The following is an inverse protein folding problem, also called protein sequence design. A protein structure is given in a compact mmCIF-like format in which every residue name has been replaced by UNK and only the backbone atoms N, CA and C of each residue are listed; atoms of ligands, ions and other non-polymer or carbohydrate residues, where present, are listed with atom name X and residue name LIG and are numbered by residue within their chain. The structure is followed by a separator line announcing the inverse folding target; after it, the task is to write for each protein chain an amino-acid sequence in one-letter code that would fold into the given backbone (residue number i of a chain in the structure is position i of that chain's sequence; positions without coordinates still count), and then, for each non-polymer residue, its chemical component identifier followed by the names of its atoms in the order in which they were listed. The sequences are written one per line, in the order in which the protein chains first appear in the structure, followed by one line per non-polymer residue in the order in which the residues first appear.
data_IF_728396005722
#
_entry.id   IF_728396005722
#
_cell.length_a   1.000
_cell.length_b   1.000
_cell.length_c   1.000
_cell.angle_alpha   90.00
_cell.angle_beta   90.00
_cell.angle_gamma   90.00
#
_symmetry.space_group_name_H-M   'P 1'
#
loop_
_entity.id
_entity.type
_entity.pdbx_description
1 polymer ?
#
# COMPACT_ATOMS: atom_id res chain seq x y z
N UNK A 1 -4.81 -3.37 15.22
CA UNK A 1 -5.33 -3.86 13.82
C UNK A 1 -4.05 -3.95 12.27
N UNK A 2 -3.98 -4.39 12.16
CA UNK A 2 -2.38 -5.04 11.38
C UNK A 2 -2.75 -4.45 9.91
N UNK A 3 -1.74 -3.88 9.63
CA UNK A 3 -1.66 -3.14 8.41
C UNK A 3 -0.39 -3.24 7.89
N UNK A 4 -0.17 -3.30 6.52
CA UNK A 4 0.95 -3.96 5.80
C UNK A 4 1.02 -3.04 4.57
N UNK A 5 2.38 -2.63 4.42
CA UNK A 5 2.53 -2.14 2.31
C UNK A 5 4.22 -3.04 2.25
N UNK A 6 4.01 -3.29 1.40
CA UNK A 6 5.35 -4.13 0.95
C UNK A 6 5.29 -3.86 -1.01
N UNK A 7 6.90 -3.42 -0.38
CA UNK A 7 7.50 -2.76 -1.72
C UNK A 7 8.38 -3.43 -2.42
N UNK A 8 8.27 -4.10 -3.33
CA UNK A 8 9.44 -4.79 -4.00
C UNK A 8 9.98 -4.43 -5.43
N UNK A 9 10.86 -4.01 -5.83
CA UNK A 9 11.48 -3.62 -7.06
C UNK A 9 12.85 -4.06 -7.29
N UNK A 10 12.97 -4.98 -8.67
CA UNK A 10 14.01 -5.81 -9.49
C UNK A 10 13.78 -5.20 -10.92
N UNK A 11 15.24 -4.83 -11.40
CA UNK A 11 15.28 -4.81 -12.76
C UNK A 11 14.30 -4.22 -13.76
N UNK A 12 13.59 -2.93 -13.30
CA UNK A 12 12.80 -2.24 -13.35
C UNK A 12 11.16 -3.23 -13.68
N UNK A 13 11.43 -3.76 -12.58
CA UNK A 13 9.98 -4.46 -12.49
C UNK A 13 9.42 -4.03 -11.17
N UNK A 14 8.32 -3.66 -10.66
CA UNK A 14 8.10 -2.83 -9.65
C UNK A 14 6.67 -3.63 -9.38
N UNK A 15 6.68 -4.01 -7.68
CA UNK A 15 5.15 -4.67 -7.16
C UNK A 15 4.98 -3.48 -5.94
N UNK A 16 3.73 -3.56 -6.22
CA UNK A 16 3.07 -2.63 -4.47
C UNK A 16 2.33 -3.82 -4.46
N UNK A 17 1.97 -4.07 -3.24
CA UNK A 17 0.68 -5.01 -2.16
C UNK A 17 0.35 -3.77 -1.03
N UNK A 18 -0.96 -3.86 -0.57
CA UNK A 18 -1.09 -3.80 0.55
C UNK A 18 -2.49 -4.32 1.13
N UNK A 19 -2.42 -4.63 2.55
CA UNK A 19 -3.29 -5.20 2.92
C UNK A 19 -4.98 -3.71 2.94
N UNK A 20 -5.65 -4.94 2.54
CA UNK A 20 -7.06 -3.77 2.67
C UNK A 20 -7.79 -3.79 4.10
N UNK A 21 -7.82 -2.70 4.46
CA UNK A 21 -8.62 -2.16 5.63
C UNK A 21 -9.91 -3.29 5.96
N UNK A 22 -9.94 -4.12 7.43
CA UNK A 22 -11.10 -4.48 7.70
C UNK A 22 -12.24 -4.47 7.43
N UNK A 23 -12.60 -3.24 7.39
CA UNK A 23 -14.23 -2.24 6.87
C UNK A 23 -14.14 -2.38 5.62
N UNK A 24 -13.27 -2.44 4.36
CA UNK A 24 -13.86 -2.81 3.35
C UNK A 24 -12.85 -4.36 2.74
N UNK A 25 -12.45 -4.78 3.29
CA UNK A 25 -12.36 -5.81 2.52
C UNK A 25 -13.07 -7.09 2.54
N UNK A 26 -13.40 -7.89 1.45
CA UNK A 26 -14.26 -8.71 1.37
C UNK A 26 -14.05 -10.09 1.90
N UNK A 27 -12.83 -10.38 2.37
CA UNK A 27 -12.40 -11.68 3.27
C UNK A 27 -11.19 -11.35 4.20
N UNK A 28 -11.18 -11.66 5.58
CA UNK A 28 -10.08 -11.97 6.03
C UNK A 28 -8.91 -11.54 5.78
N UNK A 29 -8.02 -11.21 5.66
CA UNK A 29 -6.35 -10.80 4.95
C UNK A 29 -6.08 -10.38 3.65
N UNK A 30 -7.56 -9.86 3.20
CA UNK A 30 -7.61 -9.37 1.61
C UNK A 30 -6.78 -8.57 1.19
N UNK A 31 -5.85 -8.84 0.23
CA UNK A 31 -4.63 -8.18 -0.43
C UNK A 31 -5.27 -7.27 -1.80
N UNK A 32 -4.29 -5.99 -2.07
CA UNK A 32 -4.59 -5.62 -3.18
C UNK A 32 -3.03 -5.01 -3.91
N UNK A 33 -2.46 -5.92 -5.24
CA UNK A 33 -1.51 -6.41 -5.66
C UNK A 33 -1.39 -5.61 -6.92
N UNK A 34 -0.82 -4.45 -7.07
CA UNK A 34 -0.48 -4.04 -8.78
C UNK A 34 1.06 -4.47 -8.83
N UNK A 35 1.72 -4.54 -10.16
CA UNK A 35 2.97 -4.62 -10.84
C UNK A 35 2.89 -3.47 -11.80
N UNK A 36 3.98 -3.09 -12.32
CA UNK A 36 4.32 -1.91 -13.21
C UNK A 36 5.75 -1.95 -13.60
N UNK A 37 6.35 -1.60 -14.57
CA UNK A 37 8.13 -1.63 -15.61
C UNK A 37 8.60 -0.15 -14.90
N UNK A 38 7.29 1.11 -15.11
CA UNK A 38 7.58 2.25 -14.52
C UNK A 38 7.70 3.01 -13.34
N UNK A 39 8.98 3.76 -13.20
CA UNK A 39 9.10 3.93 -11.86
C UNK A 39 8.26 4.56 -11.51
N UNK A 40 7.90 6.10 -12.17
CA UNK A 40 6.73 7.02 -12.23
C UNK A 40 5.43 6.24 -11.40
N UNK A 41 5.07 5.26 -11.71
CA UNK A 41 3.93 4.93 -11.90
C UNK A 41 3.94 3.70 -10.39
N UNK A 42 5.20 3.36 -10.15
CA UNK A 42 5.72 2.73 -9.13
C UNK A 42 5.70 3.35 -7.88
N UNK A 43 5.91 4.59 -8.11
CA UNK A 43 5.98 5.83 -6.99
C UNK A 43 4.51 6.14 -6.58
N UNK A 44 3.74 6.15 -7.68
CA UNK A 44 2.15 6.46 -7.42
C UNK A 44 1.63 5.91 -6.71
N UNK A 45 1.74 4.38 -7.05
CA UNK A 45 1.20 2.86 -6.32
C UNK A 45 1.79 2.71 -5.00
N UNK A 46 2.83 3.22 -4.85
CA UNK A 46 3.29 3.01 -3.56
C UNK A 46 2.67 4.10 -2.39
N UNK A 47 2.56 5.20 -3.06
CA UNK A 47 1.99 6.86 -2.04
C UNK A 47 0.05 6.02 -2.01
N UNK A 48 -0.27 5.52 -3.19
CA UNK A 48 -1.97 5.24 -2.63
C UNK A 48 -1.75 3.85 -1.87
N UNK A 49 -0.86 2.95 -1.94
CA UNK A 49 -0.95 1.92 -1.14
C UNK A 49 -0.52 2.03 0.67
N UNK A 50 0.36 3.19 0.67
CA UNK A 50 0.47 3.46 2.04
C UNK A 50 -0.63 4.12 2.57
N UNK A 51 -1.39 5.57 1.57
CA UNK A 51 -2.71 5.75 2.11
C UNK A 51 -4.09 4.64 2.26
N UNK A 52 -4.33 3.84 1.69
CA UNK A 52 -5.43 2.92 1.21
C UNK A 52 -5.24 1.88 2.54
N UNK A 53 -4.03 1.29 2.98
CA UNK A 53 -3.54 0.59 4.07
C UNK A 53 -4.37 1.30 5.12
N UNK A 54 -4.23 2.31 5.37
CA UNK A 54 -4.23 3.09 6.68
C UNK A 54 -3.23 3.20 7.66
N UNK A 55 -2.10 2.79 7.04
CA UNK A 55 -0.90 2.25 7.65
C UNK A 55 -0.09 3.85 7.79
N UNK A 56 0.06 4.44 7.05
CA UNK A 56 -0.06 6.53 7.38
C UNK A 56 -1.40 6.60 8.43
N UNK A 57 -0.83 6.86 9.86
CA UNK A 57 -1.73 7.87 10.64
C UNK A 57 -0.85 8.91 10.54
N UNK A 58 -2.08 10.51 10.28
CA UNK A 58 -1.12 11.55 10.64
C UNK A 58 -0.76 11.38 12.08
N UNK A 59 0.21 11.79 12.55
CA UNK A 59 0.02 12.47 14.10
C UNK A 59 -0.86 13.68 14.26
N UNK A 60 -1.67 13.37 14.99
CA UNK A 60 -2.57 14.60 15.71
C UNK A 60 -1.49 14.91 16.43
N UNK A 61 -0.85 16.26 15.73
CA UNK A 61 -0.49 17.72 16.22
C UNK A 61 -1.46 17.63 17.66
N UNK A 62 -0.99 17.02 18.61
CA UNK A 62 -1.32 17.52 19.96
C UNK A 62 -0.64 18.69 20.17
N UNK A 63 -0.69 20.20 20.02
CA UNK A 63 -0.42 20.88 20.33
C UNK A 63 -1.52 21.45 21.75
#
# INVERSE_FOLDING_TARGET
MNRSVIIFGSENNYRVDYLMPKKDAPWENAYITGTTMDFEKALKMSIIAIEKSGAWREKEDTI
#
